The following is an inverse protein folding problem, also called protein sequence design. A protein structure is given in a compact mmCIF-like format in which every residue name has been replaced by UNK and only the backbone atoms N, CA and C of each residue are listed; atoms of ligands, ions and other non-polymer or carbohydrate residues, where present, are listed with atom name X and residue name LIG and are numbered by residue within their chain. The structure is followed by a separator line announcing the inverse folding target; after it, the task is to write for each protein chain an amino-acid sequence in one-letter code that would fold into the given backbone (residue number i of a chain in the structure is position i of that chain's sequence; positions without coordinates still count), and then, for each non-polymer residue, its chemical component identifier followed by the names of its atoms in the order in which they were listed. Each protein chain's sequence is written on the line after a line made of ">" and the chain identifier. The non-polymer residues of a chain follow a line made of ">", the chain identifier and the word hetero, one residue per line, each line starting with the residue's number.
data_IF_351264019693
#
_entry.id   IF_351264019693
#
_cell.length_a   1.000
_cell.length_b   1.000
_cell.length_c   1.000
_cell.angle_alpha   90.00
_cell.angle_beta   90.00
_cell.angle_gamma   90.00
#
_symmetry.space_group_name_H-M   'P 1'
#
loop_
_entity.id
_entity.type
_entity.pdbx_description
1 polymer ?
#
# COMPACT_ATOMS: atom_id res chain seq x y z
N UNK A 1 3.67 57.98 -43.01
CA UNK A 1 4.40 57.70 -41.82
C UNK A 1 4.27 56.33 -41.23
N UNK A 2 3.10 55.63 -41.95
CA UNK A 2 2.75 53.85 -41.56
C UNK A 2 3.24 52.63 -41.53
N UNK A 3 4.40 52.90 -41.87
CA UNK A 3 5.49 51.72 -41.79
C UNK A 3 6.43 51.83 -41.03
N UNK A 4 6.26 51.92 -39.75
CA UNK A 4 7.28 52.09 -39.12
C UNK A 4 6.36 51.68 -37.63
N UNK A 5 5.17 52.00 -37.50
CA UNK A 5 4.28 51.10 -36.35
C UNK A 5 4.08 49.34 -36.50
N UNK A 6 4.37 48.91 -37.85
CA UNK A 6 3.76 47.53 -38.07
C UNK A 6 5.53 46.45 -37.74
N UNK A 7 6.72 47.55 -37.63
CA UNK A 7 7.82 46.57 -37.27
C UNK A 7 7.87 46.38 -36.41
N UNK A 8 7.53 47.73 -35.41
CA UNK A 8 7.43 47.42 -33.67
C UNK A 8 6.19 46.05 -33.34
N UNK A 9 5.32 46.54 -34.03
CA UNK A 9 4.32 45.33 -33.77
C UNK A 9 4.74 43.93 -33.85
N UNK A 10 5.44 43.40 -35.36
CA UNK A 10 6.19 42.42 -34.89
C UNK A 10 7.18 42.06 -34.19
N UNK A 11 8.29 42.81 -34.15
CA UNK A 11 9.28 42.70 -33.11
C UNK A 11 8.55 42.22 -31.70
N UNK A 12 7.89 42.51 -31.27
CA UNK A 12 7.32 43.07 -29.98
C UNK A 12 6.57 41.18 -29.73
N UNK A 13 5.90 41.03 -31.19
CA UNK A 13 4.82 39.87 -30.92
C UNK A 13 6.21 38.38 -31.25
N UNK A 14 7.11 38.88 -32.10
CA UNK A 14 8.94 37.78 -32.06
C UNK A 14 8.81 37.62 -30.58
N UNK A 15 9.04 38.27 -30.20
CA UNK A 15 9.89 38.88 -28.94
C UNK A 15 8.73 37.54 -27.67
N UNK A 16 7.88 37.91 -27.77
CA UNK A 16 6.58 37.18 -27.22
C UNK A 16 6.48 35.71 -27.33
N UNK A 17 6.50 35.61 -28.47
CA UNK A 17 6.59 33.97 -29.44
C UNK A 17 8.26 33.44 -28.70
N UNK A 18 9.14 34.03 -28.69
CA UNK A 18 10.34 33.79 -27.89
C UNK A 18 10.30 33.07 -26.39
N UNK A 19 9.46 33.83 -26.05
CA UNK A 19 9.64 33.97 -24.55
C UNK A 19 8.57 32.49 -23.72
N UNK A 20 7.43 32.55 -24.89
CA UNK A 20 6.92 31.48 -24.40
C UNK A 20 7.50 30.17 -25.01
N UNK A 21 7.50 29.91 -25.57
CA UNK A 21 8.70 28.83 -26.48
C UNK A 21 10.33 28.67 -25.97
N UNK A 22 10.66 29.22 -24.85
CA UNK A 22 11.44 29.43 -24.04
C UNK A 22 10.79 28.59 -22.87
N UNK A 23 9.93 29.23 -22.23
CA UNK A 23 8.76 28.96 -20.99
C UNK A 23 8.39 27.48 -21.58
N UNK A 24 7.80 26.93 -22.72
CA UNK A 24 7.06 25.50 -22.89
C UNK A 24 8.69 24.80 -22.88
N UNK A 25 10.04 25.12 -23.54
CA UNK A 25 11.15 24.03 -23.34
C UNK A 25 11.37 23.85 -21.45
N UNK A 26 11.45 24.94 -21.53
CA UNK A 26 11.62 24.74 -19.97
C UNK A 26 10.48 23.98 -18.73
N UNK A 27 9.83 23.86 -18.89
CA UNK A 27 8.74 23.18 -18.64
C UNK A 27 8.45 21.79 -19.21
N UNK A 28 9.00 21.69 -20.34
CA UNK A 28 9.14 20.06 -21.09
C UNK A 28 10.41 19.56 -20.40
N UNK A 29 11.81 20.22 -19.76
CA UNK A 29 12.72 19.90 -19.31
C UNK A 29 12.72 20.07 -17.64
N UNK A 30 11.62 20.80 -16.98
CA UNK A 30 11.24 20.06 -15.81
C UNK A 30 10.26 18.59 -15.70
N UNK A 31 9.71 18.41 -16.35
CA UNK A 31 9.09 17.08 -16.96
C UNK A 31 9.93 16.03 -17.17
N UNK A 32 11.11 16.64 -17.60
CA UNK A 32 12.27 14.86 -17.98
C UNK A 32 12.95 14.53 -16.93
N UNK A 33 12.74 15.65 -15.85
CA UNK A 33 13.71 15.23 -14.24
C UNK A 33 12.99 14.72 -13.44
N UNK A 34 11.37 14.13 -13.73
CA UNK A 34 10.84 14.07 -12.64
C UNK A 34 10.22 15.21 -11.55
N UNK A 35 9.75 16.76 -12.37
CA UNK A 35 9.26 17.60 -12.02
C UNK A 35 8.77 17.95 -10.59
N UNK A 36 8.41 16.88 -9.80
CA UNK A 36 7.90 17.22 -8.53
C UNK A 36 8.59 15.57 -7.47
N UNK A 37 9.66 16.63 -7.06
CA UNK A 37 10.69 15.86 -6.43
C UNK A 37 9.98 15.45 -4.98
N UNK A 38 9.97 13.77 -4.39
CA UNK A 38 9.19 14.27 -2.43
C UNK A 38 8.85 15.60 -2.21
N UNK A 39 7.75 16.12 -1.81
CA UNK A 39 7.71 17.14 -0.88
C UNK A 39 8.76 17.24 -0.09
N UNK A 40 9.20 18.33 0.29
CA UNK A 40 10.39 18.55 2.13
C UNK A 40 9.96 17.92 2.95
N UNK A 41 8.31 17.77 3.10
CA UNK A 41 7.72 17.24 4.60
C UNK A 41 8.03 15.99 3.76
N UNK A 42 7.89 14.87 2.64
CA UNK A 42 8.29 13.83 2.75
C UNK A 42 9.07 13.02 2.80
N UNK A 43 10.73 13.89 2.08
CA UNK A 43 11.54 13.73 2.44
C UNK A 43 12.44 13.86 4.32
N UNK A 44 12.08 14.72 4.38
CA UNK A 44 12.10 14.78 6.22
C UNK A 44 11.44 13.48 7.04
N UNK A 45 10.12 13.48 6.87
CA UNK A 45 9.84 11.98 6.89
C UNK A 45 10.04 10.70 6.78
N UNK A 46 10.39 10.44 5.62
CA UNK A 46 11.58 9.27 5.10
C UNK A 46 12.97 9.49 5.74
N UNK A 47 13.46 10.19 6.44
CA UNK A 47 14.64 10.41 7.12
C UNK A 47 14.41 10.61 8.38
N UNK A 48 13.22 10.92 9.09
CA UNK A 48 12.76 10.95 10.25
C UNK A 48 12.84 9.37 10.98
N UNK A 49 13.91 8.81 12.33
CA UNK A 49 14.22 8.09 12.59
C UNK A 49 12.51 7.43 13.33
N UNK A 50 11.93 8.28 13.30
CA UNK A 50 10.12 8.28 13.87
C UNK A 50 9.17 8.12 13.38
N UNK A 51 9.38 7.91 12.15
CA UNK A 51 7.99 6.89 11.16
C UNK A 51 7.93 5.65 11.18
N UNK A 52 7.30 5.22 12.29
CA UNK A 52 6.85 3.66 12.82
C UNK A 52 6.57 2.67 11.27
N UNK A 53 6.70 2.22 10.45
CA UNK A 53 6.16 1.91 9.23
C UNK A 53 5.20 1.10 9.75
N UNK A 54 3.90 1.79 9.46
CA UNK A 54 2.46 1.38 9.81
C UNK A 54 1.84 0.94 8.43
N UNK A 55 2.11 -0.47 8.37
CA UNK A 55 1.05 -1.27 7.29
C UNK A 55 -0.50 -0.75 6.80
N UNK A 56 -1.37 -0.47 7.80
CA UNK A 56 -2.33 -0.32 8.08
C UNK A 56 -2.70 1.12 7.42
N UNK A 57 -1.74 2.27 8.01
CA UNK A 57 -2.14 3.03 7.55
C UNK A 57 -1.81 3.46 6.02
N UNK A 58 -0.81 2.73 5.55
CA UNK A 58 -0.15 2.70 4.50
C UNK A 58 -1.13 1.99 3.12
N UNK A 59 -1.85 1.25 3.94
CA UNK A 59 -3.07 0.58 3.40
C UNK A 59 -4.53 1.65 2.86
N UNK A 60 -4.64 2.22 4.20
CA UNK A 60 -5.72 3.22 4.13
C UNK A 60 -5.56 4.51 3.06
N UNK A 61 -4.24 4.89 3.25
CA UNK A 61 -3.98 5.93 2.11
C UNK A 61 -3.74 5.66 0.75
N UNK A 62 -3.48 4.11 0.46
CA UNK A 62 -3.54 3.82 -1.15
C UNK A 62 -5.28 3.59 -1.46
N UNK A 63 -5.66 3.06 -0.91
CA UNK A 63 -7.04 2.96 -1.20
C UNK A 63 -7.85 4.10 -1.26
N UNK A 64 -8.00 4.94 -0.10
CA UNK A 64 -8.18 6.42 -0.10
C UNK A 64 -7.87 6.94 -1.93
N UNK A 65 -6.98 6.75 -2.31
CA UNK A 65 -6.34 7.07 -3.64
C UNK A 65 -7.25 6.53 -4.70
N UNK A 66 -7.37 5.41 -4.88
CA UNK A 66 -7.61 4.49 -5.51
C UNK A 66 -9.32 4.67 -6.10
N UNK A 67 -9.59 5.10 -4.91
CA UNK A 67 -11.21 5.72 -4.89
C UNK A 67 -11.61 6.53 -5.16
N UNK A 68 -10.57 8.19 -4.82
CA UNK A 68 -10.52 8.93 -5.33
C UNK A 68 -10.67 9.20 -6.77
N UNK A 69 -9.36 8.28 -7.49
CA UNK A 69 -9.45 8.25 -8.52
C UNK A 69 -10.84 7.15 -9.54
N UNK A 70 -10.80 6.45 -8.77
CA UNK A 70 -12.39 6.02 -9.56
C UNK A 70 -13.52 6.67 -9.84
N UNK A 71 -14.02 7.67 -8.58
CA UNK A 71 -15.11 8.26 -8.41
C UNK A 71 -14.70 9.82 -9.55
N UNK A 72 -13.35 10.15 -9.57
CA UNK A 72 -13.36 11.41 -10.90
C UNK A 72 -13.40 10.64 -11.89
N UNK A 73 -13.17 9.29 -12.22
CA UNK A 73 -13.49 8.23 -13.48
C UNK A 73 -14.76 8.45 -13.77
N UNK A 74 -15.21 7.99 -12.46
CA UNK A 74 -17.44 8.04 -12.71
C UNK A 74 -17.71 9.32 -12.93
N UNK A 75 -17.25 10.14 -12.11
CA UNK A 75 -17.91 11.46 -12.52
C UNK A 75 -17.45 12.25 -14.21
N UNK A 76 -16.20 11.88 -14.64
CA UNK A 76 -16.18 12.25 -16.09
C UNK A 76 -16.91 11.03 -17.14
N UNK A 77 -17.24 10.29 -16.39
CA UNK A 77 -18.42 9.47 -17.76
C UNK A 77 -19.42 10.18 -17.87
N UNK A 78 -20.08 10.37 -16.30
CA UNK A 78 -21.46 10.90 -16.44
C UNK A 78 -21.49 12.55 -16.84
N UNK A 79 -20.40 12.55 -16.80
CA UNK A 79 -19.96 14.54 -17.92
C UNK A 79 -20.27 13.96 -18.93
N UNK A 80 -19.32 12.79 -19.58
CA UNK A 80 -19.60 12.97 -21.15
C UNK A 80 -21.12 12.64 -21.19
N UNK A 81 -21.88 11.34 -20.89
CA UNK A 81 -23.03 11.28 -21.05
C UNK A 81 -23.93 11.96 -20.96
N UNK A 82 -23.73 13.09 -20.31
CA UNK A 82 -24.50 14.51 -20.07
C UNK A 82 -24.24 15.05 -21.44
N UNK A 83 -23.12 15.21 -22.06
CA UNK A 83 -22.55 16.25 -23.18
C UNK A 83 -23.10 15.45 -24.29
N UNK A 84 -23.43 13.78 -23.97
CA UNK A 84 -23.77 12.74 -25.38
C UNK A 84 -25.39 13.56 -25.54
N UNK A 85 -26.14 13.42 -24.20
CA UNK A 85 -27.35 13.23 -24.39
C UNK A 85 -28.10 14.58 -24.47
N UNK A 86 -27.17 15.88 -24.70
CA UNK A 86 -27.30 17.12 -24.77
C UNK A 86 -27.21 17.16 -26.54
N UNK A 87 -26.60 16.70 -27.08
CA UNK A 87 -26.21 16.23 -28.71
C UNK A 87 -26.78 15.41 -29.55
N UNK A 88 -27.11 14.50 -28.94
CA UNK A 88 -27.99 13.65 -29.75
C UNK A 88 -29.20 13.47 -29.63
N UNK A 89 -30.05 14.64 -29.55
CA UNK A 89 -31.13 14.71 -29.47
C UNK A 89 -31.57 15.28 -31.23
N UNK A 90 -31.01 15.96 -31.92
CA UNK A 90 -30.94 16.47 -33.40
C UNK A 90 -31.11 15.76 -34.63
N UNK A 91 -30.21 14.55 -34.91
CA UNK A 91 -29.40 13.97 -35.53
C UNK A 91 -30.01 12.21 -35.94
N UNK A 92 -31.12 11.50 -35.81
CA UNK A 92 -31.42 9.91 -35.90
C UNK A 92 -32.46 9.44 -35.92
N UNK A 93 -33.07 10.17 -37.36
CA UNK A 93 -34.14 10.02 -38.02
C UNK A 93 -34.78 9.78 -39.69
N UNK A 94 -33.52 9.59 -39.99
CA UNK A 94 -33.51 8.91 -41.57
C UNK A 94 -33.10 7.56 -42.23
N UNK A 95 -33.89 6.81 -42.86
CA UNK A 95 -33.56 5.66 -43.81
C UNK A 95 -32.30 5.04 -43.25
N UNK A 96 -33.00 3.43 -43.29
CA UNK A 96 -33.20 2.52 -44.49
C UNK A 96 -32.21 1.71 -45.18
N UNK A 97 -32.38 0.55 -44.78
CA UNK A 97 -32.25 -0.79 -45.90
C UNK A 97 -30.71 -0.96 -46.54
N UNK A 98 -30.11 -2.00 -46.03
CA UNK A 98 -29.52 -2.76 -47.03
C UNK A 98 -28.25 -3.69 -46.57
N UNK A 99 -28.00 -4.48 -47.88
CA UNK A 99 -28.10 -6.13 -47.35
C UNK A 99 -26.66 -6.04 -47.34
N UNK A 100 -25.61 -7.80 -46.80
CA UNK A 100 -24.56 -7.74 -46.52
C UNK A 100 -23.47 -8.28 -47.17
N UNK A 101 -21.90 -7.78 -47.49
CA UNK A 101 -20.83 -8.76 -47.95
C UNK A 101 -19.58 -8.87 -47.02
N UNK A 102 -19.46 -10.47 -46.88
CA UNK A 102 -18.34 -10.88 -47.40
C UNK A 102 -17.32 -10.86 -46.06
N UNK A 103 -16.87 -12.25 -45.62
CA UNK A 103 -15.68 -12.64 -44.75
C UNK A 103 -14.28 -12.08 -45.08
N UNK A 104 -13.70 -11.47 -44.12
CA UNK A 104 -12.15 -11.74 -43.77
C UNK A 104 -11.63 -12.28 -42.88
N UNK A 105 -10.90 -13.28 -42.89
CA UNK A 105 -9.73 -13.88 -42.08
C UNK A 105 -9.84 -12.89 -40.12
N UNK A 106 -10.62 -14.09 -39.59
CA UNK A 106 -10.48 -13.82 -38.09
C UNK A 106 -10.01 -15.20 -37.09
N UNK A 107 -9.17 -15.58 -37.33
CA UNK A 107 -8.86 -17.03 -36.84
C UNK A 107 -7.75 -16.88 -35.90
N UNK A 108 -6.85 -16.00 -35.92
CA UNK A 108 -5.49 -16.21 -35.51
C UNK A 108 -5.44 -15.61 -34.41
N UNK A 109 -6.91 -14.94 -33.52
CA UNK A 109 -6.59 -14.13 -32.44
C UNK A 109 -7.24 -14.64 -31.45
N UNK A 110 -8.05 -15.68 -31.91
CA UNK A 110 -9.22 -16.67 -30.62
C UNK A 110 -8.41 -17.33 -30.14
N UNK A 111 -6.48 -18.00 -30.49
CA UNK A 111 -6.39 -18.95 -29.57
C UNK A 111 -5.72 -18.33 -28.94
N UNK A 112 -5.05 -17.18 -28.76
CA UNK A 112 -4.02 -16.45 -27.60
C UNK A 112 -5.27 -15.92 -25.90
N UNK A 113 -6.73 -15.96 -26.13
CA UNK A 113 -7.23 -15.58 -25.55
C UNK A 113 -8.01 -16.75 -24.34
N UNK A 114 -7.43 -17.89 -24.94
CA UNK A 114 -8.06 -19.05 -24.26
C UNK A 114 -7.13 -19.67 -23.27
N UNK A 115 -5.77 -19.59 -23.26
CA UNK A 115 -4.78 -19.57 -21.73
C UNK A 115 -5.07 -18.56 -20.54
N UNK A 116 -5.95 -16.84 -21.61
CA UNK A 116 -5.71 -15.99 -20.13
C UNK A 116 -7.27 -16.01 -19.50
N UNK A 117 -7.91 -16.97 -20.21
CA UNK A 117 -9.39 -17.25 -19.55
C UNK A 117 -9.00 -18.54 -18.42
N UNK A 118 -7.98 -18.38 -17.18
CA UNK A 118 -8.58 -19.05 -15.79
C UNK A 118 -10.12 -18.29 -15.67
N UNK A 119 -10.98 -19.82 -15.53
CA UNK A 119 -12.29 -19.41 -14.63
C UNK A 119 -12.72 -18.34 -13.79
N UNK A 120 -13.19 -17.57 -13.81
CA UNK A 120 -13.49 -16.47 -12.56
C UNK A 120 -13.61 -17.41 -11.51
N UNK A 121 -14.15 -18.23 -11.33
CA UNK A 121 -14.36 -19.21 -10.41
C UNK A 121 -13.13 -19.74 -9.51
N UNK A 122 -12.44 -20.41 -10.61
CA UNK A 122 -10.57 -21.18 -10.12
C UNK A 122 -10.28 -20.05 -9.37
N UNK A 123 -9.67 -18.78 -9.92
CA UNK A 123 -9.08 -17.55 -9.20
C UNK A 123 -10.06 -17.29 -8.02
N UNK A 124 -11.25 -17.23 -7.71
CA UNK A 124 -11.69 -16.80 -6.61
C UNK A 124 -11.80 -18.23 -5.29
N UNK A 125 -11.75 -19.66 -6.03
CA UNK A 125 -11.67 -20.85 -5.13
C UNK A 125 -9.98 -20.76 -4.73
N UNK A 126 -9.36 -20.55 -5.62
CA UNK A 126 -8.00 -20.37 -4.98
C UNK A 126 -7.43 -19.33 -4.26
N UNK A 127 -7.94 -18.29 -4.38
CA UNK A 127 -7.92 -16.72 -3.28
C UNK A 127 -8.18 -17.29 -1.91
N UNK A 128 -9.43 -17.51 -1.72
CA UNK A 128 -10.43 -18.38 -0.52
C UNK A 128 -9.60 -19.18 0.33
N UNK A 129 -9.12 -20.31 -0.45
CA UNK A 129 -8.32 -21.51 0.17
C UNK A 129 -7.16 -20.74 0.69
N UNK A 130 -5.93 -20.02 -0.52
CA UNK A 130 -4.90 -18.89 0.60
C UNK A 130 -5.36 -18.46 1.55
N UNK A 131 -6.48 -17.75 1.72
CA UNK A 131 -6.97 -16.60 2.58
C UNK A 131 -6.81 -17.37 3.81
N UNK A 132 -7.73 -18.58 3.65
CA UNK A 132 -7.88 -19.68 4.93
C UNK A 132 -7.10 -20.09 5.39
N UNK A 133 -6.13 -20.69 4.70
CA UNK A 133 -4.81 -21.66 5.07
C UNK A 133 -3.81 -20.03 5.77
N UNK A 134 -3.78 -19.20 5.16
CA UNK A 134 -2.66 -17.59 6.04
C UNK A 134 -3.21 -17.50 6.91
N UNK A 135 -5.08 -17.76 7.59
CA UNK A 135 -5.59 -17.50 9.35
C UNK A 135 -5.13 -18.66 9.51
N UNK A 136 -5.03 -19.53 8.98
CA UNK A 136 -4.72 -21.20 10.33
C UNK A 136 -3.29 -21.34 10.45
N UNK A 137 -2.18 -20.67 9.86
CA UNK A 137 -0.59 -20.41 10.13
C UNK A 137 -0.59 -19.39 10.84
N UNK A 138 -1.65 -18.05 11.04
CA UNK A 138 -1.49 -16.85 12.02
C UNK A 138 -2.35 -17.68 13.61
N UNK A 139 -2.92 -18.16 13.13
CA UNK A 139 -3.73 -18.96 14.72
C UNK A 139 -2.32 -19.53 15.31
N UNK A 140 -1.88 -20.38 14.37
CA UNK A 140 -1.15 -21.70 14.90
C UNK A 140 0.06 -20.90 15.75
N UNK A 141 0.76 -20.05 14.98
CA UNK A 141 1.82 -19.01 15.60
C UNK A 141 0.84 -18.11 16.69
N UNK A 142 -0.05 -17.98 16.86
CA UNK A 142 -0.46 -16.95 17.77
C UNK A 142 -0.48 -17.83 18.85
N UNK A 143 -1.21 -19.01 18.64
CA UNK A 143 -1.53 -20.00 19.76
C UNK A 143 -0.05 -20.71 20.69
N UNK A 144 1.06 -20.82 19.86
CA UNK A 144 2.33 -21.21 20.02
C UNK A 144 2.80 -20.06 21.22
N UNK A 145 3.06 -18.81 20.57
CA UNK A 145 3.34 -17.57 21.26
C UNK A 145 2.84 -17.16 22.69
N UNK A 146 1.60 -17.18 22.51
CA UNK A 146 0.51 -17.94 23.56
C UNK A 146 1.25 -18.86 24.79
N UNK A 147 1.26 -19.85 24.20
CA UNK A 147 1.81 -20.83 25.17
C UNK A 147 3.04 -21.29 25.57
N UNK A 148 4.31 -20.68 25.21
CA UNK A 148 5.29 -20.44 25.94
C UNK A 148 5.27 -18.83 26.72
N UNK A 149 4.48 -17.80 26.51
CA UNK A 149 4.19 -17.15 27.38
C UNK A 149 3.07 -17.45 28.95
N UNK A 150 2.24 -18.24 28.60
CA UNK A 150 1.49 -18.71 30.14
C UNK A 150 2.40 -19.84 30.73
N UNK A 151 3.54 -20.60 30.01
CA UNK A 151 4.44 -21.47 30.52
C UNK A 151 5.70 -20.62 31.14
N UNK A 152 5.47 -19.61 31.17
CA UNK A 152 6.62 -18.58 31.19
C UNK A 152 5.75 -18.28 32.62
N UNK A 153 4.85 -17.70 32.79
CA UNK A 153 3.96 -16.96 33.38
C UNK A 153 3.57 -17.69 34.59
N UNK A 154 3.63 -19.63 34.51
CA UNK A 154 3.39 -20.26 35.42
C UNK A 154 4.76 -20.91 35.56
N UNK A 155 5.72 -20.77 35.82
CA UNK A 155 6.81 -20.96 36.03
C UNK A 155 7.35 -19.55 37.05
N UNK A 156 6.89 -18.39 36.84
CA UNK A 156 7.00 -17.33 37.18
C UNK A 156 6.04 -17.23 38.94
N UNK A 157 4.71 -17.73 38.55
CA UNK A 157 3.90 -17.99 39.63
C UNK A 157 3.70 -19.04 40.43
N UNK A 158 4.65 -20.00 40.05
CA UNK A 158 5.25 -20.75 41.05
C UNK A 158 5.91 -20.67 41.47
N UNK A 159 6.88 -19.80 41.18
CA UNK A 159 8.52 -19.42 41.94
C UNK A 159 7.60 -18.18 43.31
N UNK A 160 6.86 -17.64 43.00
CA UNK A 160 5.98 -16.21 43.53
C UNK A 160 5.87 -17.01 44.53
N UNK A 161 4.83 -18.34 44.52
CA UNK A 161 3.90 -18.63 45.29
C UNK A 161 4.70 -19.67 46.22
N UNK A 162 6.00 -20.25 45.90
CA UNK A 162 7.03 -20.52 46.83
C UNK A 162 7.26 -19.67 48.03
N UNK A 163 7.77 -18.39 47.44
CA UNK A 163 8.26 -17.26 48.10
C UNK A 163 7.57 -16.55 49.22
N UNK A 164 6.04 -16.67 48.80
CA UNK A 164 5.22 -15.96 49.63
C UNK A 164 4.86 -17.13 50.42
N UNK A 165 5.05 -18.42 50.88
CA UNK A 165 5.05 -19.24 51.67
C UNK A 165 5.51 -19.17 53.26
N UNK A 166 4.90 -19.23 54.13
CA UNK A 166 5.14 -18.45 55.33
C UNK A 166 4.94 -20.11 56.50
N UNK A 167 5.64 -19.47 57.97
CA UNK A 167 6.35 -20.68 59.10
C UNK A 167 4.47 -20.36 59.60
N UNK A 168 4.30 -21.07 60.57
CA UNK A 168 3.36 -21.06 61.57
C UNK A 168 3.47 -19.43 62.36
N UNK A 169 4.25 -18.92 62.47
CA UNK A 169 4.82 -17.60 63.33
C UNK A 169 4.25 -16.29 62.18
N UNK A 170 4.46 -16.57 60.96
CA UNK A 170 3.95 -15.84 59.62
C UNK A 170 5.95 -15.46 59.00
N UNK A 171 6.78 -15.95 59.66
CA UNK A 171 7.79 -15.82 58.85
C UNK A 171 8.04 -16.36 57.17
N UNK A 172 8.70 -15.53 56.75
CA UNK A 172 8.62 -16.19 55.30
C UNK A 172 9.77 -17.67 55.22
N UNK A 173 9.21 -18.78 54.70
CA UNK A 173 9.55 -20.17 54.70
C UNK A 173 11.05 -19.85 54.05
N UNK A 174 12.09 -19.82 55.08
CA UNK A 174 13.18 -19.47 53.95
C UNK A 174 13.81 -20.69 53.28
N UNK A 175 13.53 -21.68 53.43
CA UNK A 175 14.14 -22.93 52.45
C UNK A 175 13.90 -22.21 51.09
N UNK A 176 12.69 -21.97 50.66
CA UNK A 176 12.44 -21.40 49.26
C UNK A 176 13.66 -20.11 48.84
N UNK A 177 13.37 -19.30 49.95
CA UNK A 177 14.13 -18.30 49.70
C UNK A 177 15.81 -18.54 49.73
N UNK A 178 16.40 -19.21 50.40
CA UNK A 178 17.64 -19.78 50.14
C UNK A 178 17.66 -20.39 48.97
N UNK A 179 16.95 -21.57 48.37
CA UNK A 179 17.00 -21.98 46.91
C UNK A 179 16.94 -20.98 46.17
N UNK A 180 16.20 -20.26 45.71
CA UNK A 180 16.24 -19.17 44.96
C UNK A 180 17.34 -18.31 44.97
N UNK A 181 18.02 -17.85 45.83
CA UNK A 181 19.62 -16.93 45.85
C UNK A 181 20.24 -17.59 45.25
N UNK A 182 20.42 -19.61 46.09
CA UNK A 182 21.69 -19.97 45.27
C UNK A 182 21.41 -20.29 43.46
N UNK A 183 19.67 -20.66 43.51
CA UNK A 183 19.34 -20.48 41.80
C UNK A 183 20.00 -19.64 40.56
N UNK A 184 19.87 -18.33 42.07
CA UNK A 184 20.36 -16.90 40.78
C UNK A 184 21.55 -16.88 40.80
N UNK A 185 22.81 -17.31 41.90
CA UNK A 185 23.97 -17.31 41.95
C UNK A 185 24.59 -17.88 40.84
N UNK A 186 24.68 -19.34 40.78
CA UNK A 186 24.87 -20.31 39.62
C UNK A 186 24.08 -19.26 38.88
N UNK A 187 22.87 -19.13 38.15
CA UNK A 187 22.53 -18.91 36.67
C UNK A 187 23.39 -17.43 36.46
N UNK A 188 23.84 -16.55 37.58
CA UNK A 188 24.55 -15.36 36.87
C UNK A 188 26.09 -16.14 36.71
N UNK A 189 26.66 -17.22 37.65
CA UNK A 189 27.92 -17.45 37.18
C UNK A 189 28.16 -18.17 35.55
N UNK A 190 26.65 -19.18 35.56
CA UNK A 190 27.05 -19.74 33.88
C UNK A 190 26.51 -18.49 33.12
N UNK A 191 25.88 -17.78 32.95
CA UNK A 191 26.05 -16.21 31.84
C UNK A 191 27.45 -15.96 31.92
N UNK A 192 27.90 -15.57 33.41
CA UNK A 192 29.04 -15.14 32.91
C UNK A 192 30.10 -15.60 32.13
N UNK A 193 30.22 -17.28 32.20
CA UNK A 193 31.06 -18.48 31.80
C UNK A 193 31.18 -18.42 30.25
N UNK A 194 29.71 -18.18 29.74
CA UNK A 194 29.41 -18.20 28.57
C UNK A 194 29.27 -16.59 27.88
N UNK A 195 29.65 -15.86 28.61
CA UNK A 195 30.41 -14.90 27.55
C UNK A 195 31.99 -14.66 27.75
N UNK A 196 32.37 -15.38 28.01
CA UNK A 196 33.78 -15.32 28.26
C UNK A 196 34.68 -16.60 27.24
N UNK A 197 33.36 -17.67 26.63
CA UNK A 197 33.57 -18.57 25.66
C UNK A 197 33.46 -17.66 23.98
#
# INVERSE_FOLDING_TARGET
>A
MKKNEELSNRFDKAKEKTMMMMKKKKMKNMSRLGGNGLSLNAFANAKSKNNPYNPSLIKKQREFYKNAKNVNKFKKLLKQQHLQSDHCSTQSLIENENEPKEDKDMSEGRRKKKISAFSLEELYKKQHVEKEKERMEREAFVRAKKEEREKAEARRKAMREKMLKKTRTGQPVMKYRIEHLLESIQGSNKISADKKS
#
